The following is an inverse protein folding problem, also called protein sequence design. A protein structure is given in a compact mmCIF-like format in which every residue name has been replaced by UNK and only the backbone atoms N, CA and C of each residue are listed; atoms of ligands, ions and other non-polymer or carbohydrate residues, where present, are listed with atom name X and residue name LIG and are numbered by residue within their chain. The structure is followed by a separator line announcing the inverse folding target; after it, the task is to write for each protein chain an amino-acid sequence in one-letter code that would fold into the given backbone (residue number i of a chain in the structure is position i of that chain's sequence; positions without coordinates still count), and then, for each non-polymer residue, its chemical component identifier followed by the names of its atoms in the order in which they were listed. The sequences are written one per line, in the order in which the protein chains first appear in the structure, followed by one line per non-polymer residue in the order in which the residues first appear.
data_IF_951804909054
#
_entry.id   IF_951804909054
#
_cell.length_a   1.000
_cell.length_b   1.000
_cell.length_c   1.000
_cell.angle_alpha   90.00
_cell.angle_beta   90.00
_cell.angle_gamma   90.00
#
_symmetry.space_group_name_H-M   'P 1'
#
loop_
_entity.id
_entity.type
_entity.pdbx_description
1 polymer ?
#
# COMPACT_ATOMS: atom_id res chain seq x y z
N UNK A 1 13.38 6.48 -34.03
CA UNK A 1 12.60 6.69 -32.49
C UNK A 1 11.20 5.42 -32.05
N UNK A 2 11.48 4.94 -30.87
CA UNK A 2 10.35 4.21 -30.74
C UNK A 2 9.14 5.25 -29.93
N UNK A 3 7.76 4.42 -31.11
CA UNK A 3 6.54 4.84 -31.06
C UNK A 3 5.87 5.18 -29.69
N UNK A 4 5.31 5.73 -29.64
CA UNK A 4 3.63 5.97 -27.98
C UNK A 4 3.31 4.59 -27.69
N UNK A 5 3.37 3.77 -28.37
CA UNK A 5 2.26 2.24 -28.24
C UNK A 5 3.78 1.56 -27.54
N UNK A 6 4.90 1.48 -28.70
CA UNK A 6 6.47 0.42 -27.95
C UNK A 6 6.84 0.98 -26.39
N UNK A 7 6.98 2.47 -26.42
CA UNK A 7 6.98 3.32 -24.90
C UNK A 7 6.23 2.47 -24.07
N UNK A 8 4.60 2.61 -24.35
CA UNK A 8 3.69 1.87 -23.05
C UNK A 8 3.74 0.59 -22.84
N UNK A 9 3.61 -0.17 -24.17
CA UNK A 9 3.92 -1.31 -23.84
C UNK A 9 5.07 -1.83 -23.17
N UNK A 10 6.54 -1.25 -23.73
CA UNK A 10 7.66 -1.45 -22.99
C UNK A 10 7.32 -1.10 -21.20
N UNK A 11 6.84 -0.43 -21.15
CA UNK A 11 5.96 0.26 -19.28
C UNK A 11 5.72 -1.14 -19.06
N UNK A 12 4.36 -1.51 -19.70
CA UNK A 12 3.30 -2.41 -19.24
C UNK A 12 3.93 -3.29 -18.42
N UNK A 13 4.74 -4.10 -19.52
CA UNK A 13 6.00 -5.49 -19.45
C UNK A 13 6.80 -5.04 -18.24
N UNK A 14 7.70 -4.00 -18.64
CA UNK A 14 8.51 -3.72 -17.30
C UNK A 14 7.86 -3.99 -15.70
N UNK A 15 6.99 -3.26 -15.73
CA UNK A 15 6.32 -2.77 -14.64
C UNK A 15 5.35 -4.76 -14.28
N UNK A 16 4.98 -5.10 -15.21
CA UNK A 16 4.72 -6.94 -14.63
C UNK A 16 5.76 -7.71 -14.66
N UNK A 17 6.89 -7.50 -15.42
CA UNK A 17 8.00 -8.71 -14.37
C UNK A 17 8.19 -8.36 -13.76
N UNK A 18 7.99 -6.97 -13.15
CA UNK A 18 8.99 -6.57 -11.99
C UNK A 18 7.64 -7.01 -10.65
N UNK A 19 6.76 -7.23 -10.95
CA UNK A 19 5.44 -7.62 -9.96
C UNK A 19 5.58 -9.43 -9.64
N UNK A 20 6.06 -9.73 -10.14
CA UNK A 20 6.12 -11.28 -10.89
C UNK A 20 7.58 -12.00 -10.17
N UNK A 21 8.87 -10.78 -10.46
CA UNK A 21 10.08 -11.12 -9.18
C UNK A 21 9.75 -10.85 -7.73
N UNK A 22 9.09 -9.55 -7.91
CA UNK A 22 8.74 -8.92 -6.51
C UNK A 22 7.94 -10.07 -5.85
N UNK A 23 7.10 -10.92 -6.22
CA UNK A 23 6.03 -12.18 -6.14
C UNK A 23 6.96 -13.64 -5.85
N UNK A 24 7.41 -13.62 -6.25
CA UNK A 24 8.48 -14.60 -6.49
C UNK A 24 9.15 -14.63 -5.47
N UNK A 25 10.05 -13.38 -4.98
CA UNK A 25 11.11 -12.93 -3.47
C UNK A 25 10.40 -13.57 -2.36
N UNK A 26 8.89 -12.70 -2.08
CA UNK A 26 7.88 -13.12 -1.05
C UNK A 26 7.77 -14.68 -0.66
N UNK A 27 7.56 -15.82 -2.07
CA UNK A 27 7.65 -16.86 -1.60
C UNK A 27 8.71 -17.54 -0.58
N UNK A 28 9.69 -17.08 -0.80
CA UNK A 28 11.12 -17.31 -0.08
C UNK A 28 10.52 -17.75 0.94
N UNK A 29 10.61 -19.22 2.37
CA UNK A 29 10.28 -19.27 3.34
C UNK A 29 11.19 -17.98 4.39
N UNK A 30 11.84 -17.74 3.70
CA UNK A 30 13.16 -16.57 4.93
C UNK A 30 12.42 -15.44 4.85
N UNK A 31 11.60 -14.79 4.13
CA UNK A 31 10.74 -13.68 3.91
C UNK A 31 9.08 -14.30 4.67
N UNK A 32 8.86 -15.19 5.07
CA UNK A 32 7.22 -15.26 5.20
C UNK A 32 6.50 -14.54 6.20
N UNK A 33 7.47 -13.68 7.14
CA UNK A 33 7.19 -12.80 8.25
C UNK A 33 6.93 -11.35 7.53
N UNK A 34 7.38 -11.36 6.48
CA UNK A 34 7.60 -10.09 5.67
C UNK A 34 6.29 -9.95 4.69
N UNK A 35 6.15 -10.82 4.37
CA UNK A 35 5.42 -11.03 2.69
C UNK A 35 3.99 -10.25 3.14
N UNK A 36 3.50 -10.81 4.31
CA UNK A 36 1.95 -9.94 4.24
C UNK A 36 2.23 -8.31 4.24
N UNK A 37 3.13 -7.66 5.61
CA UNK A 37 3.14 -6.17 5.22
C UNK A 37 3.72 -5.57 4.10
N UNK A 38 4.60 -6.28 3.30
CA UNK A 38 5.39 -6.20 2.34
C UNK A 38 3.94 -5.86 0.98
N UNK A 39 4.26 -6.83 0.83
CA UNK A 39 2.54 -6.60 -0.01
C UNK A 39 1.64 -6.17 0.33
N UNK A 40 0.99 -5.43 1.36
CA UNK A 40 0.36 -4.30 1.78
C UNK A 40 0.73 -3.48 1.48
N UNK A 41 1.70 -2.42 1.55
CA UNK A 41 2.80 -1.67 1.15
C UNK A 41 2.59 -1.36 -0.45
N UNK A 42 2.57 -2.80 -0.90
CA UNK A 42 3.26 -2.22 -2.41
C UNK A 42 1.55 -2.66 -3.20
N UNK A 43 0.58 -2.92 -2.46
CA UNK A 43 -0.70 -3.45 -2.75
C UNK A 43 -1.09 -2.17 -3.99
N UNK A 44 -0.78 -0.81 -3.49
CA UNK A 44 -1.90 0.57 -4.45
C UNK A 44 -0.79 0.67 -5.79
N UNK A 45 0.82 0.19 -5.56
CA UNK A 45 1.35 0.18 -6.83
C UNK A 45 0.85 -1.37 -7.47
N UNK A 46 0.90 -2.10 -7.18
CA UNK A 46 0.19 -2.89 -7.66
C UNK A 46 -1.12 -3.32 -8.43
N UNK A 47 -2.11 -2.62 -7.76
CA UNK A 47 -3.23 -1.72 -8.47
C UNK A 47 -3.01 -0.58 -9.64
N UNK A 48 -2.05 0.35 -9.53
CA UNK A 48 -1.42 1.02 -10.65
C UNK A 48 -1.13 0.40 -11.96
N UNK A 49 -0.47 -0.47 -11.87
CA UNK A 49 -0.03 -1.18 -12.97
C UNK A 49 -1.35 -1.92 -13.30
N UNK A 50 -1.87 -2.67 -12.64
CA UNK A 50 -3.33 -3.38 -13.51
C UNK A 50 -4.58 -2.48 -13.98
N UNK A 51 -4.31 -1.38 -13.33
CA UNK A 51 -5.38 0.11 -13.90
C UNK A 51 -4.73 0.36 -14.84
N UNK A 52 -3.43 0.66 -14.92
CA UNK A 52 -2.66 1.60 -16.53
C UNK A 52 -2.69 0.13 -17.27
N UNK A 53 -2.52 -0.78 -17.29
CA UNK A 53 -2.28 -1.88 -18.22
C UNK A 53 -3.76 -1.92 -18.57
N UNK A 54 -4.79 -2.24 -17.77
CA UNK A 54 -6.04 -2.37 -18.48
C UNK A 54 -6.54 -1.51 -19.40
N UNK A 55 -6.02 -0.45 -18.83
CA UNK A 55 -6.50 0.99 -19.82
C UNK A 55 -5.99 1.41 -21.06
N UNK A 56 -4.64 0.67 -20.85
CA UNK A 56 -3.67 0.98 -22.02
C UNK A 56 -3.88 -0.17 -22.95
N UNK A 57 -3.52 -1.40 -22.59
CA UNK A 57 -3.88 -2.72 -23.34
C UNK A 57 -4.92 -2.65 -23.94
N UNK A 58 -6.22 -2.33 -23.20
CA UNK A 58 -7.15 -2.31 -24.11
C UNK A 58 -7.58 -1.77 -25.03
N UNK A 59 -7.02 -0.66 -24.84
CA UNK A 59 -6.90 0.44 -26.71
C UNK A 59 -6.18 0.12 -27.56
N UNK A 60 -4.94 -1.18 -27.55
CA UNK A 60 -3.97 -1.52 -28.49
C UNK A 60 -4.59 -3.03 -29.14
N UNK A 61 -4.82 -3.70 -28.46
CA UNK A 61 -5.62 -4.98 -28.18
C UNK A 61 -6.79 -5.47 -27.33
N UNK A 62 -7.89 -5.78 -27.69
CA UNK A 62 -9.09 -5.94 -26.25
C UNK A 62 -8.94 -7.38 -26.37
N UNK A 63 -8.06 -7.87 -25.05
CA UNK A 63 -7.68 -9.25 -24.66
C UNK A 63 -9.13 -9.66 -23.66
N UNK A 64 -9.58 -10.67 -24.23
CA UNK A 64 -10.15 -11.06 -23.23
C UNK A 64 -9.80 -11.96 -21.60
N UNK A 65 -8.80 -11.73 -21.48
CA UNK A 65 -7.76 -12.72 -20.61
C UNK A 65 -7.31 -12.00 -19.67
N UNK A 66 -8.18 -10.61 -19.29
CA UNK A 66 -8.21 -9.95 -18.25
C UNK A 66 -9.65 -9.93 -17.79
N UNK A 67 -10.28 -10.82 -17.21
CA UNK A 67 -11.26 -11.07 -16.58
C UNK A 67 -11.51 -11.04 -15.19
N UNK A 68 -11.96 -10.07 -14.97
CA UNK A 68 -11.81 -9.27 -13.69
C UNK A 68 -12.78 -8.61 -13.21
N UNK A 69 -13.49 -9.27 -12.33
CA UNK A 69 -15.07 -9.10 -11.69
C UNK A 69 -15.28 -7.63 -11.09
N UNK A 70 -16.38 -6.93 -11.37
CA UNK A 70 -16.59 -5.99 -10.97
C UNK A 70 -16.50 -5.19 -9.43
N UNK A 71 -16.10 -6.37 -8.96
CA UNK A 71 -15.52 -6.01 -7.63
C UNK A 71 -14.33 -5.78 -7.14
N UNK A 72 -13.72 -7.02 -7.92
CA UNK A 72 -11.70 -6.46 -7.99
C UNK A 72 -11.62 -5.49 -8.64
N UNK A 73 -12.51 -4.57 -9.73
CA UNK A 73 -12.09 -3.44 -10.37
C UNK A 73 -12.45 -2.21 -9.48
N UNK A 74 -13.20 -2.49 -8.55
CA UNK A 74 -13.66 -1.39 -7.79
C UNK A 74 -12.45 -1.79 -6.60
N UNK A 75 -12.15 -2.41 -5.50
CA UNK A 75 -11.39 -2.79 -4.84
C UNK A 75 -9.84 -1.81 -5.91
N UNK A 76 -9.32 -2.59 -6.48
CA UNK A 76 -8.27 -2.10 -7.60
C UNK A 76 -7.97 -0.81 -7.66
N UNK A 77 -8.97 0.16 -8.33
CA UNK A 77 -9.41 1.56 -8.13
C UNK A 77 -9.39 2.01 -6.70
N UNK A 78 -9.47 1.84 -6.01
CA UNK A 78 -9.82 2.29 -4.58
C UNK A 78 -8.10 2.51 -4.30
N UNK A 79 -7.76 0.77 -4.07
CA UNK A 79 -6.03 1.15 -3.93
C UNK A 79 -5.91 1.97 -4.69
N UNK A 80 -5.37 2.25 -6.04
CA UNK A 80 -4.82 2.89 -6.73
C UNK A 80 -5.38 4.52 -6.47
N UNK A 81 -6.41 4.91 -6.07
CA UNK A 81 -6.62 5.57 -5.93
C UNK A 81 -6.21 5.99 -4.54
N UNK A 82 -6.19 5.39 -3.57
CA UNK A 82 -5.26 5.63 -1.78
C UNK A 82 -4.05 6.24 -2.15
N UNK A 83 -3.39 6.32 -3.36
CA UNK A 83 -1.85 7.06 -3.81
C UNK A 83 -1.99 8.49 -4.17
N UNK A 84 -3.52 8.88 -4.09
CA UNK A 84 -3.74 10.46 -4.84
C UNK A 84 -3.37 11.59 -3.37
N UNK A 85 -4.23 10.29 -1.69
CA UNK A 85 -4.42 11.11 -0.47
C UNK A 85 -5.06 12.00 -1.00
N UNK A 86 -4.62 13.63 -0.41
CA UNK A 86 -5.16 14.90 -0.80
C UNK A 86 -5.49 15.60 -2.00
N UNK A 87 -5.07 14.64 -3.23
CA UNK A 87 -5.07 14.72 -4.47
C UNK A 87 -6.60 14.51 -4.89
N UNK A 88 -7.07 13.72 -3.97
CA UNK A 88 -8.47 13.01 -4.36
C UNK A 88 -9.43 13.76 -4.37
N UNK A 89 -9.88 14.62 -5.79
CA UNK A 89 -10.64 15.62 -5.82
C UNK A 89 -11.83 15.58 -5.69
N UNK A 90 -12.21 13.78 -5.38
CA UNK A 90 -13.82 13.32 -4.80
C UNK A 90 -14.17 13.80 -3.48
N UNK A 91 -13.13 13.66 -2.68
CA UNK A 91 -12.79 13.60 -1.12
C UNK A 91 -12.46 15.33 -0.50
N UNK A 92 -11.69 15.19 -1.27
CA UNK A 92 -10.31 16.97 -0.64
C UNK A 92 -10.07 16.16 0.66
N UNK A 93 -9.57 17.64 1.10
CA UNK A 93 -8.64 17.04 2.74
C UNK A 93 -10.03 16.68 3.27
N UNK A 94 -10.93 17.40 4.07
CA UNK A 94 -11.87 17.57 4.96
C UNK A 94 -12.20 16.09 4.71
N UNK A 95 -12.92 15.59 3.07
CA UNK A 95 -13.37 14.23 3.25
C UNK A 95 -12.09 12.84 3.59
N UNK A 96 -10.91 13.46 2.92
CA UNK A 96 -10.14 12.07 3.71
C UNK A 96 -9.71 12.07 4.83
N UNK A 97 -9.82 13.09 5.93
CA UNK A 97 -9.87 13.16 7.35
C UNK A 97 -10.67 12.11 7.86
N UNK A 98 -12.23 12.94 7.39
CA UNK A 98 -13.46 11.76 7.79
C UNK A 98 -13.62 10.40 7.17
N UNK A 99 -12.82 10.02 6.13
CA UNK A 99 -12.82 8.24 5.73
C UNK A 99 -12.07 8.09 6.44
N UNK A 100 -10.65 8.55 7.15
CA UNK A 100 -9.58 7.91 8.03
C UNK A 100 -10.17 7.85 9.29
N UNK A 101 -10.80 8.88 9.68
CA UNK A 101 -11.36 9.02 11.19
C UNK A 101 -12.36 7.61 11.38
N UNK A 102 -13.24 7.40 10.33
CA UNK A 102 -14.58 6.70 10.60
C UNK A 102 -13.92 5.39 10.11
N UNK A 103 -13.79 5.03 8.89
CA UNK A 103 -13.30 4.03 8.09
C UNK A 103 -11.79 3.20 8.31
N UNK A 104 -10.85 3.85 9.07
CA UNK A 104 -9.44 3.91 9.46
C UNK A 104 -9.54 3.27 11.05
N UNK A 105 -9.50 4.37 11.52
CA UNK A 105 -9.48 4.28 12.84
C UNK A 105 -10.78 4.07 13.47
N UNK A 106 -11.96 4.52 13.18
CA UNK A 106 -12.83 3.71 13.87
C UNK A 106 -13.22 2.52 13.96
N UNK A 107 -12.83 2.11 12.84
CA UNK A 107 -13.08 0.60 12.46
C UNK A 107 -12.25 -0.45 12.99
N UNK A 108 -10.90 -0.20 13.38
CA UNK A 108 -10.42 -0.73 14.16
C UNK A 108 -9.96 -0.55 15.63
N UNK A 109 -10.54 0.24 15.71
CA UNK A 109 -10.93 0.55 17.27
C UNK A 109 -11.83 -0.14 17.73
N UNK A 110 -13.05 -0.35 16.86
CA UNK A 110 -14.50 -0.92 17.02
C UNK A 110 -14.04 -2.43 17.51
N UNK A 111 -12.54 -3.20 16.01
CA UNK A 111 -12.73 -4.51 16.35
C UNK A 111 -11.44 -5.36 17.61
N UNK A 112 -10.78 -4.66 17.68
CA UNK A 112 -9.50 -4.75 18.47
C UNK A 112 -9.91 -3.79 20.14
N UNK A 113 -10.15 -2.94 20.15
CA UNK A 113 -11.14 -2.83 21.70
C UNK A 113 -11.74 -2.86 22.49
N UNK A 114 -12.26 -2.72 23.48
CA UNK A 114 -12.98 -3.64 24.31
C UNK A 114 -13.29 -4.76 24.73
N UNK A 115 -12.44 -5.50 24.15
CA UNK A 115 -11.95 -7.13 24.69
C UNK A 115 -11.70 -7.50 25.98
N UNK A 116 -11.50 -6.79 26.38
CA UNK A 116 -11.47 -7.17 28.18
C UNK A 116 -12.84 -6.67 29.13
N UNK A 117 -13.24 -7.36 29.54
CA UNK A 117 -14.23 -7.92 30.70
C UNK A 117 -13.85 -6.83 32.11
N UNK A 118 -12.11 -6.61 32.60
CA UNK A 118 -11.80 -5.90 33.32
C UNK A 118 -11.61 -4.48 33.07
N UNK A 119 -12.92 -3.45 33.28
CA UNK A 119 -12.49 -1.79 32.99
C UNK A 119 -11.10 -1.65 33.52
N UNK A 120 -10.48 -1.82 34.37
CA UNK A 120 -8.94 -1.77 34.60
C UNK A 120 -7.87 -1.54 33.58
N UNK A 121 -8.10 -2.87 33.28
CA UNK A 121 -7.33 -3.70 32.04
C UNK A 121 -7.04 -2.59 30.71
N UNK A 122 -8.04 -1.69 30.56
CA UNK A 122 -8.41 -1.06 28.80
C UNK A 122 -7.37 -1.03 28.54
N UNK A 123 -6.33 0.16 29.45
CA UNK A 123 -4.81 0.53 29.62
C UNK A 123 -4.13 -0.23 28.75
N UNK A 124 -4.12 -1.59 29.00
CA UNK A 124 -3.42 -2.51 27.57
C UNK A 124 -3.90 -2.92 26.59
N UNK A 125 -4.81 -2.68 25.89
CA UNK A 125 -5.59 -2.78 24.67
C UNK A 125 -5.11 -1.68 23.69
N UNK A 126 -4.50 -2.66 22.31
CA UNK A 126 -3.66 -1.91 21.42
C UNK A 126 -4.54 -1.90 20.15
N UNK A 127 -4.97 -0.77 19.12
CA UNK A 127 -5.48 -1.19 18.14
C UNK A 127 -4.93 -0.89 16.73
N UNK A 128 -3.47 -0.49 16.81
CA UNK A 128 -2.28 0.19 16.17
C UNK A 128 -1.38 -0.59 16.30
N UNK A 129 -1.13 -1.15 14.86
CA UNK A 129 0.72 -1.69 14.93
C UNK A 129 1.68 -1.01 14.29
N UNK A 130 2.61 -1.03 14.61
CA UNK A 130 3.74 0.13 13.83
C UNK A 130 4.61 -1.00 13.40
N UNK A 131 5.27 -0.87 11.97
CA UNK A 131 6.12 -1.72 11.82
C UNK A 131 7.14 -0.82 10.95
N UNK A 132 8.57 -1.03 11.27
CA UNK A 132 9.53 -0.65 11.19
C UNK A 132 10.51 -1.89 10.46
N UNK A 133 11.32 -0.64 9.91
CA UNK A 133 12.76 -1.32 9.39
C UNK A 133 14.43 -0.38 9.36
N UNK A 134 15.07 -1.04 10.27
CA UNK A 134 15.67 -0.30 11.13
C UNK A 134 15.60 0.96 11.98
N UNK A 135 14.66 0.56 13.09
CA UNK A 135 14.14 1.95 13.39
C UNK A 135 13.54 2.87 12.85
N UNK A 136 13.04 2.84 11.05
CA UNK A 136 12.75 3.43 10.43
C UNK A 136 10.65 3.06 10.07
N UNK A 137 9.66 3.68 10.57
CA UNK A 137 8.44 3.23 9.98
C UNK A 137 8.28 3.00 8.35
N UNK A 138 8.12 1.83 7.94
CA UNK A 138 7.36 2.14 6.90
C UNK A 138 5.91 1.17 6.44
N UNK A 139 5.33 0.82 7.69
CA UNK A 139 4.24 1.39 7.55
C UNK A 139 3.62 0.79 9.23
N UNK A 140 2.04 0.97 9.18
CA UNK A 140 1.21 0.49 10.45
C UNK A 140 -0.22 -0.32 9.21
N UNK A 141 -1.07 -0.82 10.56
CA UNK A 141 -2.10 -1.49 10.12
C UNK A 141 -3.29 -1.10 9.32
N UNK A 142 -3.20 0.50 9.99
CA UNK A 142 -3.64 1.83 9.47
C UNK A 142 -3.58 2.31 8.46
N UNK A 143 -2.73 2.09 7.76
CA UNK A 143 -1.87 2.84 6.19
C UNK A 143 -2.12 1.33 5.60
N UNK A 144 -1.72 0.20 5.81
CA UNK A 144 -2.34 -0.74 4.64
C UNK A 144 -3.85 -0.78 4.35
N UNK A 145 -4.35 -0.91 5.89
CA UNK A 145 -6.05 -0.71 5.36
C UNK A 145 -6.57 0.10 4.22
N UNK A 146 -5.57 1.55 5.04
CA UNK A 146 -5.81 2.68 3.73
C UNK A 146 -5.84 2.19 2.16
N UNK A 147 -4.47 1.62 1.83
CA UNK A 147 -4.40 1.58 0.90
C UNK A 147 -4.68 0.34 0.31
N UNK A 148 -4.92 -1.00 0.55
CA UNK A 148 -5.37 -2.03 0.36
C UNK A 148 -7.11 -2.23 -0.44
N UNK A 149 -7.65 -0.89 -0.50
CA UNK A 149 -8.48 -0.47 -1.27
C UNK A 149 -9.72 -1.49 -0.92
N UNK A 150 -9.77 -2.25 0.32
CA UNK A 150 -10.75 -3.26 0.83
C UNK A 150 -11.35 -2.35 2.21
N UNK A 151 -12.89 -2.53 2.19
CA UNK A 151 -13.54 -1.66 3.07
C UNK A 151 -13.04 -2.35 4.58
N UNK A 152 -12.92 -1.57 5.63
CA UNK A 152 -12.14 -1.83 6.60
C UNK A 152 -13.23 -3.03 7.92
N UNK A 153 -14.88 -2.68 7.35
CA UNK A 153 -15.84 -3.58 7.97
C UNK A 153 -15.83 -5.07 7.04
N UNK A 154 -15.14 -5.24 5.76
CA UNK A 154 -14.68 -7.00 5.09
C UNK A 154 -13.85 -7.56 5.63
N UNK A 155 -12.60 -6.68 6.06
CA UNK A 155 -11.33 -7.33 6.40
C UNK A 155 -11.73 -7.94 7.64
N UNK A 156 -12.74 -7.27 8.55
CA UNK A 156 -12.75 -7.95 10.09
C UNK A 156 -13.96 -9.05 10.09
N UNK A 157 -14.27 -9.53 8.82
CA UNK A 157 -15.59 -10.10 8.80
C UNK A 157 -15.24 -11.39 9.32
N UNK A 158 -15.73 -12.45 9.42
CA UNK A 158 -15.19 -14.03 9.86
C UNK A 158 -14.70 -14.57 8.59
N UNK A 159 -15.04 -14.33 7.11
CA UNK A 159 -14.34 -14.71 6.18
C UNK A 159 -13.62 -13.30 5.55
N UNK A 160 -12.95 -12.85 6.07
CA UNK A 160 -12.46 -11.58 5.69
C UNK A 160 -11.13 -11.99 4.88
N UNK A 161 -10.25 -12.96 5.66
CA UNK A 161 -9.22 -13.69 4.62
C UNK A 161 -9.68 -14.38 3.55
N UNK A 162 -10.70 -14.78 3.24
CA UNK A 162 -11.33 -15.84 2.36
C UNK A 162 -11.57 -14.64 1.32
N UNK A 163 -11.97 -13.76 1.39
CA UNK A 163 -12.75 -12.43 0.42
C UNK A 163 -10.99 -11.73 -0.02
N UNK A 164 -10.32 -11.45 1.22
CA UNK A 164 -9.38 -10.59 0.61
C UNK A 164 -8.10 -11.44 -0.40
N UNK A 165 -8.32 -12.90 -0.06
CA UNK A 165 -7.20 -13.99 -1.01
C UNK A 165 -7.92 -14.04 -2.58
N UNK A 166 -9.66 -13.95 -2.54
CA UNK A 166 -10.41 -13.91 -3.71
C UNK A 166 -9.52 -12.96 -4.66
N UNK A 167 -9.90 -11.65 -4.52
CA UNK A 167 -9.50 -10.40 -4.47
C UNK A 167 -8.00 -10.41 -5.23
N UNK A 168 -6.84 -10.39 -4.36
CA UNK A 168 -5.39 -10.89 -4.48
C UNK A 168 -5.53 -11.85 -5.62
N UNK A 169 -5.85 -12.98 -5.71
CA UNK A 169 -5.75 -13.78 -6.64
C UNK A 169 -6.58 -13.20 -8.44
N UNK A 170 -7.48 -12.40 -8.30
CA UNK A 170 -7.48 -12.24 -9.09
C UNK A 170 -6.22 -11.46 -9.59
N UNK A 171 -6.05 -10.31 -9.15
CA UNK A 171 -5.09 -9.00 -9.32
C UNK A 171 -3.86 -10.24 -9.69
N UNK A 172 -3.62 -11.38 -9.53
CA UNK A 172 -2.32 -12.39 -9.65
C UNK A 172 -2.31 -12.86 -11.26
N UNK A 173 -3.76 -13.05 -11.30
CA UNK A 173 -4.13 -13.65 -12.68
C UNK A 173 -3.97 -12.54 -13.66
N UNK A 174 -4.30 -11.27 -13.09
CA UNK A 174 -4.16 -10.56 -14.28
C UNK A 174 -2.58 -10.01 -14.75
N UNK A 175 -1.82 -9.73 -13.31
CA UNK A 175 -0.76 -9.75 -13.79
C UNK A 175 0.17 -11.22 -14.11
N UNK A 176 -0.47 -12.06 -14.27
CA UNK A 176 -0.04 -13.15 -15.14
C UNK A 176 0.00 -13.13 -16.80
N UNK A 177 -1.34 -12.58 -17.01
CA UNK A 177 -1.86 -12.27 -18.55
C UNK A 177 -1.12 -11.12 -18.95
N UNK A 178 -0.19 -10.61 -18.14
CA UNK A 178 0.43 -9.35 -18.53
C UNK A 178 1.81 -9.41 -18.47
N UNK A 179 2.18 -11.10 -18.45
CA UNK A 179 3.93 -11.46 -18.26
C UNK A 179 4.61 -11.46 -17.27
N UNK A 180 3.97 -11.57 -16.00
CA UNK A 180 4.69 -11.96 -14.77
C UNK A 180 5.17 -13.16 -14.76
N UNK A 181 6.22 -13.14 -14.07
CA UNK A 181 6.44 -14.48 -13.54
C UNK A 181 7.12 -14.57 -12.57
N UNK A 182 6.69 -15.53 -11.79
CA UNK A 182 7.47 -15.99 -10.27
C UNK A 182 8.95 -16.86 -10.67
N UNK A 183 9.14 -17.37 -11.77
CA UNK A 183 10.41 -18.08 -12.31
C UNK A 183 11.73 -17.35 -12.68
N UNK A 184 11.52 -16.20 -12.58
CA UNK A 184 12.14 -15.20 -13.79
C UNK A 184 13.76 -15.65 -13.21
N UNK A 185 14.87 -15.50 -13.82
CA UNK A 185 16.12 -15.80 -14.13
C UNK A 185 16.97 -14.91 -13.01
N UNK A 186 16.54 -13.50 -12.43
CA UNK A 186 16.85 -12.84 -11.66
C UNK A 186 15.93 -11.99 -10.81
N UNK A 187 15.45 -12.86 -9.89
CA UNK A 187 14.49 -12.25 -8.97
C UNK A 187 14.74 -11.78 -8.06
N UNK A 188 15.95 -10.51 -8.04
CA UNK A 188 16.41 -9.71 -6.78
C UNK A 188 15.69 -8.30 -7.08
N UNK A 189 14.31 -8.49 -6.66
CA UNK A 189 13.91 -7.28 -6.28
C UNK A 189 14.44 -6.95 -4.45
N UNK A 190 13.94 -5.73 -4.13
CA UNK A 190 13.66 -5.21 -3.10
C UNK A 190 13.65 -6.11 -1.88
N UNK A 191 12.25 -6.83 -2.11
CA UNK A 191 12.12 -8.04 -0.77
C UNK A 191 13.39 -9.45 -0.91
N UNK A 192 13.90 -9.64 -1.78
CA UNK A 192 14.99 -10.38 -1.61
C UNK A 192 16.24 -9.98 -0.73
N UNK A 193 16.17 -8.68 -0.72
CA UNK A 193 17.41 -7.97 0.82
C UNK A 193 17.18 -7.65 1.67
N UNK A 194 15.56 -7.54 1.93
CA UNK A 194 15.18 -7.61 3.44
C UNK A 194 15.62 -8.66 4.09
N UNK A 195 15.89 -7.89 5.48
CA UNK A 195 15.93 -9.00 6.27
C UNK A 195 15.11 -9.05 8.02
N UNK A 196 14.94 -10.44 8.40
CA UNK A 196 14.14 -10.07 9.38
C UNK A 196 14.51 -9.51 10.71
N UNK A 197 16.28 -9.97 10.83
CA UNK A 197 16.82 -8.99 11.80
C UNK A 197 16.54 -7.38 11.66
N UNK A 198 16.59 -6.82 10.70
CA UNK A 198 16.28 -5.49 10.88
C UNK A 198 14.70 -4.82 11.02
N UNK A 199 14.06 -5.93 11.01
CA UNK A 199 12.51 -5.35 11.24
C UNK A 199 11.98 -5.70 12.37
N UNK A 200 11.54 -4.82 12.67
CA UNK A 200 10.45 -4.46 14.12
C UNK A 200 9.06 -4.43 14.12
N UNK A 201 8.24 -4.98 14.60
CA UNK A 201 7.09 -4.56 15.13
C UNK A 201 6.11 -4.78 16.69
N UNK A 202 5.51 -3.06 16.97
CA UNK A 202 5.25 -2.47 17.73
C UNK A 202 4.04 -2.92 18.14
N UNK A 203 3.05 -2.89 18.94
CA UNK A 203 1.56 -2.52 19.22
C UNK A 203 1.43 -1.55 20.38
N UNK A 204 0.38 -0.50 19.76
CA UNK A 204 0.27 1.06 20.99
C UNK A 204 -1.47 0.69 20.72
N UNK A 205 -1.77 1.99 21.44
CA UNK A 205 -3.28 2.40 21.63
C UNK A 205 -3.04 3.65 20.28
N UNK A 206 -3.91 3.11 19.31
CA UNK A 206 -4.08 4.90 18.31
C UNK A 206 -4.16 6.16 18.67
N UNK A 207 -5.08 5.98 19.40
CA UNK A 207 -5.34 7.15 20.61
C UNK A 207 -3.87 7.83 21.33
N UNK A 208 -3.70 7.23 21.49
CA UNK A 208 -2.24 7.69 22.48
C UNK A 208 -0.56 7.86 21.44
N UNK A 209 -0.99 7.09 20.88
CA UNK A 209 0.09 7.13 19.73
C UNK A 209 -0.25 8.86 18.80
N UNK A 210 -1.13 8.89 18.10
CA UNK A 210 -1.28 10.18 17.17
C UNK A 210 -1.48 10.88 17.65
N UNK A 211 -1.56 10.96 19.05
CA UNK A 211 -1.59 12.53 20.39
C UNK A 211 0.05 13.06 20.54
N UNK A 212 0.84 12.16 20.13
CA UNK A 212 2.30 12.07 20.41
C UNK A 212 3.22 12.84 19.30
N UNK A 213 3.06 12.26 18.30
CA UNK A 213 3.47 12.54 17.01
C UNK A 213 2.69 13.89 15.83
N UNK A 214 3.97 14.47 15.16
CA UNK A 214 3.27 16.09 14.57
C UNK A 214 2.80 16.62 15.03
N UNK A 215 1.67 17.20 14.91
CA UNK A 215 1.22 18.42 15.48
C UNK A 215 0.33 18.59 17.28
N UNK A 216 0.72 17.08 17.64
CA UNK A 216 0.20 17.27 19.08
C UNK A 216 -1.18 16.59 19.31
N UNK A 217 -1.46 16.87 20.32
CA UNK A 217 -2.85 16.23 20.98
C UNK A 217 -4.20 16.57 20.07
N UNK A 218 -4.11 18.15 19.96
CA UNK A 218 -5.39 18.16 18.79
C UNK A 218 -6.11 17.55 17.77
N UNK A 219 -5.05 17.43 16.99
CA UNK A 219 -5.07 16.85 15.71
C UNK A 219 -4.55 15.25 15.32
N UNK A 220 -5.35 14.17 15.97
CA UNK A 220 -4.75 13.30 16.21
C UNK A 220 -5.13 11.88 14.51
N UNK A 221 -6.46 12.88 14.21
CA UNK A 221 -6.90 12.23 12.99
C UNK A 221 -5.49 12.59 11.53
N UNK A 222 -5.36 13.68 11.32
CA UNK A 222 -4.27 14.68 10.82
C UNK A 222 -2.95 13.96 11.16
N UNK A 223 -2.79 13.23 12.10
CA UNK A 223 -1.26 13.02 12.53
C UNK A 223 -1.16 11.44 11.86
N UNK A 224 -2.32 10.77 12.02
CA UNK A 224 -2.60 9.66 11.59
C UNK A 224 -2.30 9.47 10.59
N UNK A 225 -2.81 10.28 9.21
CA UNK A 225 -2.89 10.45 8.09
C UNK A 225 -1.27 11.27 7.55
N UNK A 226 -0.54 11.93 8.68
CA UNK A 226 0.90 12.05 8.18
C UNK A 226 2.05 11.09 8.77
N UNK A 227 1.29 10.14 9.60
CA UNK A 227 2.15 9.28 9.93
C UNK A 227 2.62 7.89 8.71
N UNK A 228 0.50 8.09 7.46
CA UNK A 228 1.12 7.24 6.73
C UNK A 228 1.60 7.82 5.41
N UNK A 229 1.58 8.95 5.37
CA UNK A 229 2.51 9.56 4.19
C UNK A 229 4.19 9.86 4.23
N UNK A 230 4.68 9.69 5.78
CA UNK A 230 5.91 9.46 6.29
C UNK A 230 6.13 7.53 5.97
N UNK A 231 5.41 7.21 6.44
CA UNK A 231 5.47 5.59 6.08
C UNK A 231 5.92 5.47 4.68
N UNK A 232 4.91 6.02 3.60
CA UNK A 232 4.80 5.63 2.04
C UNK A 232 6.32 6.30 1.67
N UNK A 233 6.42 7.70 2.41
CA UNK A 233 7.92 7.90 2.09
C UNK A 233 9.18 7.07 2.27
N UNK A 234 9.12 6.79 3.46
CA UNK A 234 10.43 5.76 4.31
C UNK A 234 10.24 4.14 3.50
N UNK A 235 9.18 4.01 3.12
CA UNK A 235 8.90 3.05 2.51
C UNK A 235 9.86 2.85 0.84
N UNK A 236 9.46 3.92 0.10
CA UNK A 236 9.94 4.71 -1.49
C UNK A 236 11.53 4.38 -0.85
N UNK A 237 11.78 5.38 -0.16
CA UNK A 237 13.42 6.02 -0.01
C UNK A 237 14.39 5.34 0.22
N UNK A 238 13.67 3.93 1.36
CA UNK A 238 14.72 3.02 2.45
C UNK A 238 14.39 1.59 2.03
N UNK A 239 13.40 1.50 2.04
CA UNK A 239 13.13 -0.07 1.83
C UNK A 239 13.01 -0.56 0.04
N UNK A 240 12.62 0.20 -0.52
CA UNK A 240 12.46 -0.43 -1.65
C UNK A 240 13.62 -0.32 -2.61
N UNK A 241 14.09 0.29 -2.28
CA UNK A 241 15.85 0.81 -2.77
C UNK A 241 16.62 -0.51 -1.91
N UNK A 242 16.36 -1.02 -1.34
CA UNK A 242 17.22 -1.96 -0.75
C UNK A 242 18.23 -3.06 -1.79
N UNK A 243 19.08 -2.87 -1.61
CA UNK A 243 20.01 -4.04 -2.38
C UNK A 243 19.80 -3.05 -4.32
N UNK A 244 19.25 -2.37 -4.43
CA UNK A 244 19.52 -1.38 -5.67
C UNK A 244 20.94 -0.67 -5.66
N UNK A 245 21.28 -0.28 -6.91
CA UNK A 245 22.13 0.78 -7.21
C UNK A 245 21.35 2.07 -7.42
N UNK A 246 21.39 3.10 -6.54
CA UNK A 246 20.48 4.07 -6.83
C UNK A 246 20.56 5.08 -8.18
N UNK A 247 21.83 4.53 -9.09
CA UNK A 247 22.54 5.70 -9.86
C UNK A 247 21.68 4.27 -11.20
N UNK A 248 21.45 3.46 -11.38
CA UNK A 248 20.72 2.36 -12.31
C UNK A 248 19.61 1.56 -11.46
N UNK A 249 18.82 2.59 -11.01
CA UNK A 249 17.11 1.54 -10.80
C UNK A 249 16.17 1.43 -11.98
N UNK A 250 15.88 0.30 -11.76
CA UNK A 250 14.99 0.18 -12.63
C UNK A 250 13.36 0.51 -12.75
N UNK A 251 13.30 0.64 -13.65
CA UNK A 251 11.94 1.54 -14.35
C UNK A 251 11.15 1.54 -13.30
N UNK A 252 10.37 0.21 -12.62
CA UNK A 252 9.35 0.10 -11.96
C UNK A 252 9.35 0.40 -10.52
N UNK A 253 10.56 0.18 -10.03
CA UNK A 253 11.46 1.29 -8.54
C UNK A 253 11.17 2.52 -9.19
N UNK A 254 12.16 3.39 -9.98
CA UNK A 254 12.14 4.85 -10.79
C UNK A 254 10.79 5.51 -10.28
N UNK A 255 9.55 4.88 -11.07
CA UNK A 255 7.61 5.12 -11.68
C UNK A 255 7.58 5.11 -9.88
N UNK A 256 7.93 4.13 -8.93
CA UNK A 256 6.82 3.92 -7.79
C UNK A 256 7.27 5.14 -6.86
N UNK A 257 8.71 5.61 -6.59
CA UNK A 257 9.64 6.57 -5.87
C UNK A 257 8.99 7.71 -6.32
N UNK A 258 8.66 8.29 -7.93
CA UNK A 258 8.46 9.45 -8.23
C UNK A 258 6.58 9.36 -7.73
N UNK A 259 6.20 8.41 -7.76
CA UNK A 259 4.62 8.53 -7.77
C UNK A 259 4.32 8.53 -6.49
N UNK A 260 4.91 8.40 -5.22
CA UNK A 260 5.03 8.10 -4.11
C UNK A 260 5.18 9.91 -3.87
N UNK A 261 6.67 10.03 -4.30
CA UNK A 261 7.20 11.45 -3.27
C UNK A 261 6.29 12.94 -4.16
N UNK A 262 5.38 12.61 -5.36
CA UNK A 262 4.49 13.46 -6.31
C UNK A 262 4.03 13.89 -5.33
N UNK A 263 2.55 12.74 -5.26
CA UNK A 263 1.30 13.01 -4.90
C UNK A 263 1.67 13.50 -2.87
N UNK A 264 3.38 12.90 -2.28
CA UNK A 264 2.94 13.36 -0.40
C UNK A 264 3.04 14.66 -0.76
N UNK A 265 4.30 15.00 -1.62
CA UNK A 265 4.73 16.85 -1.57
C UNK A 265 3.16 17.38 -2.50
N UNK A 266 2.41 16.87 -3.00
CA UNK A 266 1.51 17.70 -3.62
C UNK A 266 0.22 17.55 -2.67
N UNK A 267 0.13 16.76 -2.18
CA UNK A 267 -0.93 16.62 -0.66
C UNK A 267 -0.73 17.70 0.52
N UNK A 268 1.17 17.83 0.72
CA UNK A 268 1.41 18.68 1.52
C UNK A 268 1.19 20.34 1.44
N UNK A 269 1.38 20.23 -0.28
CA UNK A 269 1.31 21.93 -0.91
C UNK A 269 -0.04 22.16 -0.47
N UNK A 270 -1.30 20.78 -0.73
CA UNK A 270 -2.47 21.04 -0.51
C UNK A 270 -3.01 21.30 0.71
N UNK A 271 -2.75 20.97 2.03
CA UNK A 271 -3.09 20.80 3.26
C UNK A 271 -2.38 22.15 3.69
N UNK A 272 -1.40 22.88 3.27
CA UNK A 272 -0.71 24.24 3.89
C UNK A 272 -1.12 25.19 3.13
N UNK A 273 -2.13 25.18 2.25
CA UNK A 273 -2.85 26.03 1.44
C UNK A 273 -4.23 26.09 1.73
N UNK A 274 -4.88 24.97 2.77
CA UNK A 274 -6.30 24.85 3.09
C UNK A 274 -6.42 26.10 4.61
N UNK A 275 -7.09 26.67 4.28
CA UNK A 275 -7.14 27.85 5.08
C UNK A 275 -7.64 27.11 6.59
N UNK A 276 -8.09 26.46 6.60
CA UNK A 276 -8.54 25.55 8.23
C UNK A 276 -9.69 25.92 8.57
#
# INVERSE_FOLDING_TARGET
MPTREEVVSAGVTQDAKYMGRFFGALLDPRHEALAGIVSFCMMPFTSLVIHEARAKINMITPSPSLDFSAEAAEVCARSRNSLKLFEDNQRWVTGQLDFYRKEIIGTHSDHFLGNTWLRLARFLEVDLALFTYNGIIFSTNHSAAFHIGIKSKLLFKKDGGAYVKSITEQMGRCLAALGASIDADDPKTFASHITRRALDDSEVRADRYYRQVFNGRETPVLNGLLTNFQAMVNFATSLLVTGADVLDLEYTVFKIRFVTLYHVLASLARLGSDPG
#
